data_IF_426238712121
#
_entry.id   IF_426238712121
#
_cell.length_a   1.000
_cell.length_b   1.000
_cell.length_c   1.000
_cell.angle_alpha   90.00
_cell.angle_beta   90.00
_cell.angle_gamma   90.00
#
_symmetry.space_group_name_H-M   'P 1'
#
loop_
_entity.id
_entity.type
_entity.pdbx_description
1 polymer ?
#
# COMPACT_ATOMS: atom_id res chain seq x y z
N UNK A 1 -58.54 18.50 64.74
CA UNK A 1 -58.73 17.31 65.55
C UNK A 1 -57.96 15.81 64.85
N UNK A 2 -57.16 15.76 66.19
CA UNK A 2 -56.59 14.53 66.39
C UNK A 2 -57.44 13.13 66.86
N UNK A 3 -56.93 11.92 66.16
CA UNK A 3 -56.89 11.42 67.22
C UNK A 3 -55.48 10.34 66.36
N UNK A 4 -54.42 10.44 67.74
CA UNK A 4 -53.34 9.40 67.72
C UNK A 4 -53.90 8.03 67.61
N UNK A 5 -52.92 7.11 67.00
CA UNK A 5 -52.70 5.70 67.34
C UNK A 5 -51.81 5.07 67.29
N UNK A 6 -50.74 5.62 68.02
CA UNK A 6 -49.45 4.58 68.52
C UNK A 6 -49.79 2.49 67.91
N UNK A 7 -48.68 2.37 67.43
CA UNK A 7 -48.57 0.90 67.76
C UNK A 7 -46.84 0.58 67.28
N UNK A 8 -45.64 0.25 68.27
CA UNK A 8 -44.54 -0.28 68.18
C UNK A 8 -44.95 -1.60 66.69
N UNK A 9 -43.87 -1.87 66.45
CA UNK A 9 -43.18 -3.42 66.52
C UNK A 9 -42.15 -3.52 65.45
N UNK A 10 -40.79 -2.94 66.30
CA UNK A 10 -39.35 -4.16 65.89
C UNK A 10 -39.11 -4.60 64.79
N UNK A 11 -38.33 -4.48 64.40
CA UNK A 11 -37.05 -4.57 63.32
C UNK A 11 -37.19 -6.60 63.09
N UNK A 12 -36.92 -6.98 61.84
CA UNK A 12 -36.06 -7.12 61.45
C UNK A 12 -36.01 -7.72 60.05
N UNK A 13 -35.34 -7.14 59.39
CA UNK A 13 -34.92 -7.23 57.67
C UNK A 13 -33.85 -8.56 57.95
N UNK A 14 -34.84 -9.67 57.32
CA UNK A 14 -33.98 -10.82 56.93
C UNK A 14 -33.86 -10.58 55.59
N UNK A 15 -32.03 -10.06 55.59
CA UNK A 15 -31.48 -10.03 54.34
C UNK A 15 -31.23 -11.82 54.53
N UNK A 16 -32.36 -12.17 53.08
CA UNK A 16 -32.02 -13.55 52.76
C UNK A 16 -30.80 -13.64 51.64
N UNK A 17 -29.72 -14.00 52.02
CA UNK A 17 -28.38 -14.37 51.20
C UNK A 17 -28.33 -15.48 51.04
N UNK A 18 -29.39 -15.34 49.46
CA UNK A 18 -29.17 -16.94 48.84
C UNK A 18 -28.06 -17.19 48.10
N UNK A 19 -27.21 -17.75 48.74
CA UNK A 19 -26.05 -18.51 47.68
C UNK A 19 -26.62 -19.53 46.81
N UNK A 20 -27.09 -19.09 46.07
CA UNK A 20 -27.20 -20.08 44.52
C UNK A 20 -25.40 -20.54 44.22
N UNK A 21 -24.98 -21.81 45.01
CA UNK A 21 -24.07 -22.38 44.91
C UNK A 21 -24.83 -23.42 43.72
N UNK A 22 -25.52 -23.03 42.76
CA UNK A 22 -25.43 -23.64 41.56
C UNK A 22 -24.10 -23.74 40.93
N UNK A 23 -23.77 -24.95 40.70
CA UNK A 23 -23.02 -25.82 39.65
C UNK A 23 -23.19 -25.14 38.24
N UNK A 24 -22.82 -23.74 38.29
CA UNK A 24 -22.58 -23.14 36.78
C UNK A 24 -22.16 -24.23 36.04
N UNK A 25 -22.44 -25.16 34.94
CA UNK A 25 -21.97 -26.02 33.96
C UNK A 25 -21.27 -24.42 33.30
N UNK A 26 -19.59 -24.61 33.39
CA UNK A 26 -18.84 -23.93 32.37
C UNK A 26 -19.72 -24.33 31.11
N UNK A 27 -20.91 -23.50 30.46
CA UNK A 27 -20.87 -23.72 29.13
C UNK A 27 -19.21 -23.18 28.94
N UNK A 28 -19.12 -24.18 28.16
CA UNK A 28 -18.02 -24.18 27.05
C UNK A 28 -18.75 -23.10 26.28
N UNK A 29 -18.54 -22.24 26.29
CA UNK A 29 -18.27 -21.02 25.44
C UNK A 29 -17.84 -21.87 23.83
N UNK A 30 -18.98 -22.33 23.27
CA UNK A 30 -18.67 -23.15 22.00
C UNK A 30 -19.08 -21.62 21.21
N UNK A 31 -17.16 -20.73 20.83
CA UNK A 31 -17.00 -19.96 20.95
C UNK A 31 -17.42 -20.03 19.38
N UNK A 32 -18.77 -19.28 18.87
CA UNK A 32 -18.82 -19.67 17.63
C UNK A 32 -18.16 -18.99 16.66
N UNK A 33 -17.89 -19.45 15.31
CA UNK A 33 -16.98 -18.71 14.17
C UNK A 33 -17.46 -17.45 14.10
N UNK A 34 -16.14 -16.29 14.50
CA UNK A 34 -16.81 -14.72 14.57
C UNK A 34 -16.50 -14.39 12.62
N UNK A 35 -17.25 -13.83 12.03
CA UNK A 35 -16.76 -13.55 11.05
C UNK A 35 -16.55 -11.91 10.45
N UNK A 36 -15.96 -11.25 9.67
CA UNK A 36 -15.82 -10.03 9.10
C UNK A 36 -15.89 -10.03 7.56
N UNK A 37 -16.54 -9.01 7.29
CA UNK A 37 -16.64 -9.06 5.40
C UNK A 37 -16.29 -7.26 5.02
N UNK A 38 -15.88 -7.70 3.67
CA UNK A 38 -15.22 -6.23 3.35
C UNK A 38 -15.30 -6.26 1.71
N UNK A 39 -15.51 -4.88 1.31
CA UNK A 39 -16.27 -4.48 0.10
C UNK A 39 -15.48 -3.31 -0.38
N UNK A 40 -15.60 -2.71 -1.56
CA UNK A 40 -14.78 -1.37 -1.71
C UNK A 40 -16.01 -0.70 -2.56
N UNK A 41 -15.25 0.34 -3.22
CA UNK A 41 -16.08 1.48 -4.24
C UNK A 41 -15.68 0.50 -5.51
N UNK A 42 -16.49 1.21 -6.63
CA UNK A 42 -16.30 0.94 -8.09
C UNK A 42 -14.71 1.13 -8.50
N UNK A 43 -14.00 2.13 -8.08
CA UNK A 43 -12.86 2.59 -8.61
C UNK A 43 -11.81 2.07 -7.16
N UNK A 44 -11.92 0.75 -6.96
CA UNK A 44 -11.42 0.41 -5.82
C UNK A 44 -10.79 1.42 -4.94
N UNK A 45 -10.90 2.55 -4.50
CA UNK A 45 -10.21 3.44 -4.27
C UNK A 45 -10.55 3.49 -2.59
N UNK A 46 -11.54 3.03 -1.83
CA UNK A 46 -11.06 2.62 -0.60
C UNK A 46 -12.03 1.19 0.00
N UNK A 47 -11.15 0.85 1.07
CA UNK A 47 -12.09 -0.69 1.61
C UNK A 47 -12.09 -0.59 2.63
N UNK A 48 -13.97 -1.18 2.25
CA UNK A 48 -14.59 -1.03 3.95
C UNK A 48 -15.00 -2.29 4.54
N UNK A 49 -14.90 -2.30 5.70
CA UNK A 49 -15.36 -3.73 6.71
C UNK A 49 -16.41 -3.63 7.72
N UNK A 50 -16.71 -4.88 8.14
CA UNK A 50 -17.75 -4.79 9.09
C UNK A 50 -17.59 -6.19 9.80
N UNK A 51 -17.03 -6.15 11.50
CA UNK A 51 -17.01 -7.04 11.96
C UNK A 51 -17.36 -6.61 13.66
N UNK A 52 -17.23 -7.63 14.61
CA UNK A 52 -17.76 -8.78 14.51
C UNK A 52 -19.74 -8.88 13.97
N UNK A 53 -19.31 -10.31 12.73
CA UNK A 53 -20.63 -10.89 12.99
C UNK A 53 -20.65 -12.23 12.96
N UNK A 54 -22.38 -12.35 13.16
CA UNK A 54 -22.50 -14.34 12.93
C UNK A 54 -22.35 -15.32 12.03
N UNK A 55 -22.45 -14.93 10.67
CA UNK A 55 -21.73 -15.72 9.49
C UNK A 55 -21.90 -14.40 8.73
N UNK A 56 -20.98 -15.16 7.42
CA UNK A 56 -20.22 -14.85 6.41
C UNK A 56 -21.09 -14.12 5.64
N UNK A 57 -22.32 -15.09 5.40
CA UNK A 57 -23.05 -14.17 4.39
C UNK A 57 -23.68 -13.10 4.79
N UNK A 58 -24.13 -13.15 5.82
CA UNK A 58 -24.49 -11.74 6.83
C UNK A 58 -23.37 -10.20 6.41
N UNK A 59 -21.83 -11.00 6.58
CA UNK A 59 -20.83 -9.88 6.41
C UNK A 59 -20.52 -9.67 5.31
N UNK A 60 -20.59 -9.98 4.22
CA UNK A 60 -20.76 -9.64 2.97
C UNK A 60 -22.03 -8.51 2.68
N UNK A 61 -22.82 -8.62 3.34
CA UNK A 61 -23.68 -7.86 2.65
C UNK A 61 -24.17 -6.44 3.67
N UNK A 62 -23.29 -7.01 4.90
CA UNK A 62 -23.18 -5.78 5.95
C UNK A 62 -21.92 -4.84 5.52
N UNK A 63 -21.13 -5.51 4.73
CA UNK A 63 -19.56 -4.90 4.25
C UNK A 63 -20.34 -4.05 2.64
N UNK A 64 -21.14 -4.52 2.07
CA UNK A 64 -21.52 -3.67 1.05
C UNK A 64 -22.60 -2.18 1.82
N UNK A 65 -23.53 -2.80 2.59
CA UNK A 65 -24.24 -1.84 3.00
C UNK A 65 -23.43 -0.61 3.48
N UNK A 66 -22.16 -1.04 4.31
CA UNK A 66 -21.21 -0.15 4.84
C UNK A 66 -20.76 0.84 4.01
N UNK A 67 -20.15 0.10 2.97
CA UNK A 67 -19.79 0.75 1.87
C UNK A 67 -20.37 2.21 1.30
N UNK A 68 -22.09 2.12 1.13
CA UNK A 68 -22.71 2.34 1.10
C UNK A 68 -23.14 3.47 1.85
N UNK A 69 -23.43 3.18 3.25
CA UNK A 69 -23.16 4.28 4.55
C UNK A 69 -22.67 5.34 4.01
N UNK A 70 -21.14 4.98 4.36
CA UNK A 70 -20.40 5.60 3.94
C UNK A 70 -19.96 6.51 2.42
N UNK A 71 -20.95 6.32 1.87
CA UNK A 71 -20.72 7.77 0.88
C UNK A 71 -20.19 6.79 -0.34
N UNK A 72 -19.46 5.39 -0.16
CA UNK A 72 -19.02 4.57 -1.51
C UNK A 72 -20.20 4.51 -3.17
N UNK A 73 -19.80 4.70 -4.22
CA UNK A 73 -20.48 4.96 -5.31
C UNK A 73 -20.41 3.34 -5.75
N UNK A 74 -21.57 2.31 -6.54
CA UNK A 74 -20.83 0.86 -7.20
C UNK A 74 -20.29 -0.01 -6.05
N UNK A 75 -21.05 0.02 -5.02
CA UNK A 75 -19.60 -1.00 -3.88
C UNK A 75 -20.50 -2.32 -4.26
N UNK A 76 -18.85 -2.96 -4.46
CA UNK A 76 -18.59 -4.49 -4.34
C UNK A 76 -17.86 -4.84 -3.28
N UNK A 77 -18.67 -5.99 -3.21
CA UNK A 77 -18.20 -6.92 -2.43
C UNK A 77 -17.05 -7.63 -2.57
N UNK A 78 -15.63 -7.49 -1.48
CA UNK A 78 -14.59 -8.65 -1.51
C UNK A 78 -14.35 -9.55 -1.08
N UNK A 79 -15.41 -9.99 0.18
CA UNK A 79 -15.80 -11.40 0.51
C UNK A 79 -15.79 -11.35 2.11
N UNK A 80 -15.79 -12.42 2.74
CA UNK A 80 -15.36 -12.82 4.34
C UNK A 80 -14.35 -13.53 4.39
N UNK A 81 -14.25 -13.43 5.82
CA UNK A 81 -13.32 -14.20 6.63
C UNK A 81 -13.68 -14.15 7.84
N UNK A 82 -13.11 -15.51 8.82
CA UNK A 82 -13.66 -15.74 9.80
C UNK A 82 -12.57 -16.33 10.76
N UNK A 83 -12.19 -16.05 12.08
CA UNK A 83 -11.35 -15.90 13.13
C UNK A 83 -10.16 -16.25 12.64
N UNK A 84 -9.79 -15.03 11.84
CA UNK A 84 -8.36 -14.78 11.11
C UNK A 84 -8.05 -12.84 10.53
N UNK A 85 -7.22 -12.53 10.23
CA UNK A 85 -6.99 -11.09 9.88
C UNK A 85 -7.00 -11.23 8.40
N UNK A 86 -7.81 -10.48 7.82
CA UNK A 86 -7.91 -9.65 6.45
C UNK A 86 -7.33 -8.17 6.14
N UNK A 87 -6.67 -8.27 5.17
CA UNK A 87 -6.13 -7.17 4.58
C UNK A 87 -5.85 -7.06 2.96
N UNK A 88 -5.99 -5.97 2.41
CA UNK A 88 -5.71 -5.78 0.97
C UNK A 88 -4.83 -4.77 0.57
N UNK A 89 -3.23 -5.22 -0.22
CA UNK A 89 -2.96 -4.01 -0.85
C UNK A 89 -3.54 -3.64 -1.97
N UNK A 90 -3.51 -2.63 -2.99
CA UNK A 90 -3.38 -2.06 -3.78
C UNK A 90 -2.07 -1.35 -4.69
N UNK A 91 -2.45 -1.63 -6.18
CA UNK A 91 -1.56 -1.04 -7.08
C UNK A 91 -1.40 0.58 -7.55
N UNK A 92 -0.55 0.74 -8.35
CA UNK A 92 -0.62 2.19 -9.53
C UNK A 92 -1.95 2.41 -9.79
N UNK A 93 -2.33 1.49 -10.74
CA UNK A 93 -3.73 1.19 -11.42
C UNK A 93 -4.72 0.72 -10.83
N UNK A 94 -5.10 0.88 -9.25
CA UNK A 94 -6.15 0.71 -8.38
C UNK A 94 -6.49 -0.91 -8.45
N UNK A 95 -5.55 -1.79 -8.85
CA UNK A 95 -6.39 -3.03 -8.76
C UNK A 95 -5.84 -3.72 -7.45
N UNK A 96 -6.90 -4.71 -6.92
CA UNK A 96 -6.83 -5.02 -5.16
C UNK A 96 -5.90 -6.57 -4.98
N UNK A 97 -5.09 -6.62 -3.75
CA UNK A 97 -4.92 -7.93 -3.98
C UNK A 97 -5.01 -8.29 -2.37
N UNK A 98 -5.59 -9.47 -2.02
CA UNK A 98 -5.87 -9.73 -0.65
C UNK A 98 -4.83 -10.48 0.18
N UNK A 99 -4.85 -10.41 1.13
CA UNK A 99 -4.08 -11.19 1.81
C UNK A 99 -4.81 -11.96 3.42
N UNK A 100 -4.54 -12.92 3.62
CA UNK A 100 -5.63 -13.50 4.51
C UNK A 100 -4.80 -14.45 5.45
N UNK A 101 -4.98 -14.38 7.07
CA UNK A 101 -4.09 -15.64 7.50
C UNK A 101 -4.40 -15.03 9.45
N UNK A 102 -4.58 -16.25 10.41
CA UNK A 102 -4.55 -15.78 11.48
C UNK A 102 -3.06 -14.89 11.90
N UNK A 103 -2.53 -14.70 11.30
CA UNK A 103 -1.64 -13.52 12.05
C UNK A 103 -1.42 -12.19 11.21
N UNK A 104 -1.50 -11.31 11.24
CA UNK A 104 -1.86 -9.74 10.45
C UNK A 104 -0.56 -9.49 10.22
N UNK A 105 0.71 -10.25 10.52
CA UNK A 105 1.48 -10.16 10.31
C UNK A 105 1.68 -10.52 8.64
N UNK A 106 1.63 -11.96 8.69
CA UNK A 106 1.72 -13.03 7.36
C UNK A 106 0.22 -12.67 6.25
N UNK A 107 -0.95 -11.97 7.19
CA UNK A 107 -1.90 -11.19 6.29
C UNK A 107 -1.35 -10.35 5.46
N UNK A 108 -0.67 -9.15 5.73
CA UNK A 108 -0.05 -8.06 5.51
C UNK A 108 0.64 -8.24 4.23
N UNK A 109 2.25 -9.25 4.51
CA UNK A 109 2.57 -9.92 4.05
C UNK A 109 2.37 -10.61 2.63
N UNK A 110 1.35 -11.38 2.78
CA UNK A 110 0.30 -11.68 1.45
C UNK A 110 0.22 -10.76 0.31
N UNK A 111 -0.59 -9.65 1.11
CA UNK A 111 -1.02 -9.19 0.12
C UNK A 111 -0.22 -8.03 -0.59
N UNK A 112 0.77 -7.88 0.25
CA UNK A 112 2.10 -7.04 -0.52
C UNK A 112 2.67 -7.90 -1.47
N UNK A 113 3.40 -9.15 -1.02
CA UNK A 113 3.84 -10.50 -2.06
C UNK A 113 2.96 -10.68 -3.38
N UNK A 114 1.53 -10.84 -3.07
CA UNK A 114 0.58 -11.17 -4.22
C UNK A 114 0.60 -9.92 -4.93
N UNK A 115 0.35 -8.43 -4.70
CA UNK A 115 0.56 -7.14 -5.27
C UNK A 115 1.77 -7.31 -5.96
N UNK A 116 2.80 -7.55 -5.75
CA UNK A 116 4.15 -6.88 -5.92
C UNK A 116 4.16 -8.10 -7.07
N UNK A 117 4.05 -9.25 -7.48
CA UNK A 117 4.03 -10.23 -7.97
C UNK A 117 2.73 -10.24 -9.54
N UNK A 118 1.92 -9.73 -9.37
CA UNK A 118 0.87 -9.38 -10.31
C UNK A 118 0.61 -7.73 -10.70
N UNK A 119 1.52 -6.86 -10.10
CA UNK A 119 2.09 -5.51 -10.91
C UNK A 119 3.17 -5.40 -11.46
N UNK A 120 3.65 -5.44 -12.72
CA UNK A 120 4.50 -4.77 -13.63
C UNK A 120 5.25 -3.70 -13.06
N UNK A 121 4.75 -2.62 -12.74
CA UNK A 121 4.99 -1.43 -12.53
C UNK A 121 5.19 -1.22 -10.97
N UNK A 122 4.78 -2.36 -10.30
CA UNK A 122 4.91 -2.37 -8.46
C UNK A 122 3.67 -1.01 -7.98
N UNK A 123 4.24 -0.33 -7.16
CA UNK A 123 3.55 0.58 -6.51
C UNK A 123 2.47 0.39 -5.42
N UNK A 124 2.85 -1.02 -4.86
CA UNK A 124 1.93 -1.55 -3.90
C UNK A 124 1.98 -0.95 -2.66
N UNK A 125 0.81 -1.08 -1.70
CA UNK A 125 0.95 -0.34 -0.44
C UNK A 125 -0.40 -0.87 -0.07
N UNK A 126 -0.35 -1.01 1.54
CA UNK A 126 -1.70 -1.73 1.80
C UNK A 126 -2.86 -0.54 2.21
N UNK A 127 -3.53 -1.22 1.86
CA UNK A 127 -4.93 -0.11 1.82
C UNK A 127 -5.74 0.63 3.25
N UNK A 128 -4.87 -0.64 4.40
CA UNK A 128 -5.38 -0.37 5.87
C UNK A 128 -4.54 -1.70 5.81
N UNK A 129 -4.06 -1.41 7.78
CA UNK A 129 -3.80 -2.07 8.25
C UNK A 129 -4.53 -3.53 8.28
N UNK A 130 -4.04 -4.91 8.51
CA UNK A 130 -5.63 -6.16 8.72
C UNK A 130 -5.69 -5.75 9.75
N UNK A 131 -7.32 -6.36 9.24
CA UNK A 131 -8.32 -6.16 10.40
C UNK A 131 -9.14 -7.59 11.18
N UNK A 132 -8.91 -7.64 11.94
CA UNK A 132 -8.67 -9.18 12.66
C UNK A 132 -10.31 -9.60 13.51
N UNK A 133 -10.73 -10.74 12.96
CA UNK A 133 -11.54 -10.84 13.83
C UNK A 133 -11.74 -12.52 14.58
N UNK A 134 -12.32 -12.55 15.85
CA UNK A 134 -12.08 -13.77 16.43
C UNK A 134 -11.49 -13.47 18.15
N UNK A 135 -12.13 -14.86 18.47
CA UNK A 135 -12.09 -14.30 20.23
C UNK A 135 -9.98 -14.18 20.58
N UNK A 136 -9.27 -14.85 19.68
CA UNK A 136 -7.81 -14.74 20.26
C UNK A 136 -6.98 -13.52 19.49
N UNK A 137 -7.81 -11.90 19.00
CA UNK A 137 -7.20 -11.08 18.85
C UNK A 137 -7.88 -9.85 19.59
N UNK A 138 -6.75 -9.64 20.43
CA UNK A 138 -7.14 -8.16 21.08
C UNK A 138 -7.88 -7.37 20.46
N UNK A 139 -8.70 -6.04 21.81
CA UNK A 139 -8.99 -5.12 20.95
C UNK A 139 -8.44 -4.08 20.38
N UNK A 140 -6.91 -4.03 20.30
CA UNK A 140 -6.17 -3.30 19.40
C UNK A 140 -5.97 -3.47 18.43
N UNK A 141 -6.15 -4.95 17.72
CA UNK A 141 -5.97 -5.33 16.44
C UNK A 141 -6.96 -5.46 16.27
N UNK A 142 -7.80 -4.98 16.41
CA UNK A 142 -9.35 -4.67 15.67
C UNK A 142 -9.78 -3.46 15.49
N UNK A 143 -9.05 -2.42 16.55
CA UNK A 143 -9.10 -1.06 16.32
C UNK A 143 -7.78 -0.19 15.27
N UNK A 144 -7.04 -1.47 15.72
CA UNK A 144 -5.70 -0.82 14.18
C UNK A 144 -5.83 -0.49 13.00
N UNK A 145 -6.83 -1.00 12.25
CA UNK A 145 -7.07 -1.06 11.15
C UNK A 145 -7.82 1.05 10.75
N UNK A 146 -8.37 1.22 11.56
CA UNK A 146 -9.43 2.46 11.79
C UNK A 146 -8.28 3.77 12.01
N UNK A 147 -7.27 3.06 12.64
CA UNK A 147 -6.59 4.45 13.20
C UNK A 147 -5.28 4.63 12.73
N UNK A 148 -5.43 3.42 11.44
CA UNK A 148 -4.02 3.13 11.14
C UNK A 148 -3.42 4.97 9.88
N UNK A 149 -2.67 5.31 10.09
CA UNK A 149 -1.71 6.62 9.47
C UNK A 149 -1.12 6.28 8.37
N UNK A 150 -1.41 7.46 7.01
CA UNK A 150 -0.75 6.72 5.92
C UNK A 150 0.60 6.74 6.12
N UNK A 151 1.57 7.20 6.88
CA UNK A 151 2.57 6.90 7.07
C UNK A 151 2.92 5.08 7.57
N UNK A 152 2.39 4.97 8.76
CA UNK A 152 2.00 3.01 9.33
C UNK A 152 2.16 2.27 8.13
N UNK A 153 0.67 2.38 6.99
CA UNK A 153 0.71 1.95 6.01
C UNK A 153 1.52 1.81 4.99
N UNK A 154 2.40 2.75 4.50
CA UNK A 154 3.38 2.93 3.87
C UNK A 154 4.94 2.10 4.24
N UNK A 155 4.93 2.21 5.79
CA UNK A 155 6.24 1.63 6.60
C UNK A 155 5.82 0.08 6.67
N UNK A 156 4.65 -0.13 6.65
CA UNK A 156 4.69 -1.71 6.67
C UNK A 156 4.17 -2.33 5.10
N UNK A 157 3.90 -1.87 4.38
CA UNK A 157 4.23 -1.78 3.01
C UNK A 157 5.33 -2.09 2.79
N UNK A 158 6.49 -1.13 3.02
CA UNK A 158 7.84 -1.26 2.47
C UNK A 158 8.69 -2.49 3.08
N UNK A 159 7.79 -2.51 4.33
CA UNK A 159 8.65 -3.71 4.96
C UNK A 159 8.85 -4.96 4.15
N UNK A 160 7.71 -5.54 3.65
CA UNK A 160 6.90 -6.87 2.82
C UNK A 160 7.12 -6.52 1.35
N UNK A 161 7.63 -5.21 0.69
CA UNK A 161 7.80 -5.32 -0.43
C UNK A 161 9.30 -5.62 -0.54
N UNK A 162 9.79 -6.27 -1.55
CA UNK A 162 11.04 -7.19 -1.52
C UNK A 162 11.25 -6.78 -2.93
N UNK A 163 10.63 -6.59 -3.94
CA UNK A 163 10.64 -5.72 -5.17
C UNK A 163 11.88 -5.33 -5.18
N UNK A 164 12.75 -5.84 -5.95
CA UNK A 164 13.42 -4.54 -6.67
C UNK A 164 12.97 -3.08 -8.00
N UNK A 165 13.89 -2.17 -7.75
CA UNK A 165 13.46 -0.60 -8.44
C UNK A 165 14.31 -0.34 -9.44
N UNK A 166 14.55 -1.54 -10.55
CA UNK A 166 15.54 -1.26 -11.35
C UNK A 166 15.29 -0.38 -12.46
N UNK A 167 15.92 0.64 -12.70
CA UNK A 167 16.00 2.05 -14.01
C UNK A 167 16.86 1.49 -15.02
N UNK A 168 16.90 1.70 -16.30
CA UNK A 168 17.87 1.43 -17.18
C UNK A 168 17.83 2.82 -18.26
N UNK A 169 18.98 2.94 -18.69
CA UNK A 169 19.18 4.47 -19.73
C UNK A 169 20.17 3.02 -20.54
N UNK A 170 19.60 3.76 -21.86
CA UNK A 170 19.83 3.28 -23.36
C UNK A 170 20.14 4.62 -24.31
N UNK A 171 21.13 4.65 -25.23
CA UNK A 171 21.51 5.41 -26.25
C UNK A 171 21.12 5.09 -27.70
N UNK A 172 20.20 5.35 -27.98
CA UNK A 172 20.24 5.40 -29.84
C UNK A 172 21.40 5.07 -30.93
N UNK A 173 21.00 4.38 -32.01
CA UNK A 173 22.46 5.13 -32.78
C UNK A 173 22.51 6.50 -33.06
N UNK A 174 21.22 7.41 -33.11
CA UNK A 174 20.95 8.51 -33.50
C UNK A 174 21.34 9.37 -32.26
N UNK A 175 21.67 8.73 -31.29
CA UNK A 175 21.95 9.42 -29.94
C UNK A 175 20.72 9.99 -28.79
N UNK A 176 19.49 9.26 -28.98
CA UNK A 176 18.52 9.64 -27.70
C UNK A 176 18.94 9.17 -27.06
N UNK A 177 18.19 9.31 -25.68
CA UNK A 177 17.87 8.52 -24.61
C UNK A 177 16.92 8.15 -24.22
N UNK A 178 17.03 6.66 -24.09
CA UNK A 178 15.67 6.33 -23.74
C UNK A 178 16.53 5.32 -22.44
N UNK A 179 14.69 5.10 -21.41
CA UNK A 179 14.95 5.02 -20.46
C UNK A 179 13.36 3.94 -20.40
N UNK A 180 14.25 2.98 -19.51
CA UNK A 180 12.86 2.01 -18.66
C UNK A 180 12.78 2.53 -17.10
N UNK A 181 12.18 2.38 -16.14
CA UNK A 181 11.59 2.59 -14.71
C UNK A 181 11.13 1.45 -13.84
N UNK A 182 11.26 1.27 -12.85
CA UNK A 182 10.10 0.87 -11.61
C UNK A 182 10.33 -1.02 -12.02
N UNK A 183 11.22 -1.58 -12.67
CA UNK A 183 11.59 -2.79 -13.12
C UNK A 183 11.64 -3.81 -11.93
N UNK A 184 11.36 -5.44 -11.51
CA UNK A 184 11.85 -6.01 -10.43
C UNK A 184 13.04 -6.40 -10.51
N UNK A 185 13.67 -6.43 -11.06
CA UNK A 185 15.15 -7.05 -11.90
C UNK A 185 15.77 -6.42 -12.82
N UNK A 186 17.07 -5.54 -12.19
CA UNK A 186 18.02 -5.45 -13.65
C UNK A 186 18.30 -6.16 -14.97
N UNK A 187 17.68 -7.39 -14.78
CA UNK A 187 17.98 -8.01 -16.24
C UNK A 187 16.48 -7.17 -17.20
N UNK A 188 15.35 -7.35 -16.03
CA UNK A 188 14.36 -7.04 -16.75
C UNK A 188 14.07 -5.44 -17.16
N UNK A 189 14.28 -4.48 -16.57
CA UNK A 189 14.55 -3.52 -17.01
C UNK A 189 15.30 -3.52 -18.52
N UNK A 190 16.82 -3.93 -18.31
CA UNK A 190 17.68 -3.67 -19.64
C UNK A 190 16.61 -4.47 -20.83
N UNK A 191 15.88 -6.02 -20.53
CA UNK A 191 15.56 -6.51 -21.53
C UNK A 191 13.95 -5.97 -22.44
N UNK A 192 13.58 -5.26 -21.50
CA UNK A 192 12.48 -4.24 -21.87
C UNK A 192 12.84 -3.25 -22.72
N UNK A 193 13.57 -2.12 -22.05
CA UNK A 193 14.33 -1.32 -22.33
C UNK A 193 14.72 -1.88 -24.38
N UNK A 194 15.45 -2.57 -24.50
CA UNK A 194 16.08 -2.81 -25.57
C UNK A 194 15.24 -3.45 -26.76
N UNK A 195 14.25 -3.80 -25.74
CA UNK A 195 12.88 -4.65 -26.84
C UNK A 195 12.02 -3.44 -27.04
N UNK A 196 12.16 -2.48 -27.27
CA UNK A 196 10.99 -1.07 -27.44
C UNK A 196 11.46 -0.67 -28.80
N UNK A 197 10.32 -0.75 -29.84
CA UNK A 197 10.55 -0.07 -31.18
C UNK A 197 11.55 0.76 -31.36
N UNK A 198 11.63 1.66 -30.49
CA UNK A 198 11.88 3.12 -30.52
C UNK A 198 13.77 3.06 -30.33
N UNK A 199 13.92 1.43 -29.84
CA UNK A 199 15.31 1.40 -29.58
C UNK A 199 16.10 0.64 -30.17
N UNK A 200 15.83 1.42 -31.90
CA UNK A 200 16.73 0.51 -32.78
C UNK A 200 18.64 0.77 -32.69
N UNK A 201 18.85 -0.17 -32.65
CA UNK A 201 20.20 -0.40 -32.54
C UNK A 201 20.52 0.10 -31.11
N UNK A 202 20.09 0.50 -30.08
CA UNK A 202 20.52 0.90 -29.02
C UNK A 202 21.70 0.48 -27.91
N UNK A 203 22.30 0.89 -27.62
CA UNK A 203 23.25 0.42 -26.73
C UNK A 203 22.38 0.93 -25.30
N UNK A 204 23.09 0.26 -24.23
CA UNK A 204 22.61 0.30 -22.61
C UNK A 204 24.04 1.15 -22.52
N UNK A 205 23.36 2.45 -21.93
CA UNK A 205 24.73 2.85 -21.10
C UNK A 205 24.89 2.85 -19.31
N UNK A 206 23.37 2.71 -19.10
CA UNK A 206 23.68 2.42 -17.22
C UNK A 206 22.27 1.88 -17.01
N UNK A 207 22.69 1.13 -15.55
CA UNK A 207 21.43 0.78 -14.64
C UNK A 207 21.30 1.66 -13.60
N UNK A 208 20.50 1.63 -12.86
CA UNK A 208 20.35 2.14 -11.44
C UNK A 208 19.05 1.60 -10.45
N UNK A 209 19.39 1.47 -9.34
CA UNK A 209 18.30 0.95 -8.28
C UNK A 209 18.41 1.78 -7.19
N UNK A 210 16.49 1.97 -7.03
CA UNK A 210 16.33 3.21 -5.52
C UNK A 210 17.10 4.42 -5.76
N UNK A 211 17.49 5.19 -7.07
CA UNK A 211 17.76 6.41 -7.57
C UNK A 211 17.49 6.93 -8.40
N UNK A 212 18.25 8.27 -8.82
CA UNK A 212 18.12 8.91 -9.85
C UNK A 212 19.13 9.13 -10.72
N UNK A 213 18.62 9.35 -12.22
CA UNK A 213 19.57 9.01 -13.10
C UNK A 213 19.20 10.58 -13.95
N UNK A 214 20.35 11.65 -13.97
CA UNK A 214 20.41 12.67 -15.03
C UNK A 214 21.13 12.74 -16.14
N UNK A 215 20.08 12.93 -17.26
CA UNK A 215 20.34 13.06 -18.62
C UNK A 215 20.85 14.19 -19.34
N UNK A 216 21.44 14.30 -19.36
CA UNK A 216 22.55 16.01 -20.04
C UNK A 216 23.02 15.80 -21.38
N UNK A 217 22.50 16.90 -22.24
CA UNK A 217 23.34 16.73 -23.60
C UNK A 217 23.38 18.08 -24.24
N UNK A 218 24.68 18.30 -25.36
CA UNK A 218 24.33 19.63 -26.13
C UNK A 218 23.13 19.87 -26.83
N UNK A 219 22.16 20.73 -27.09
CA UNK A 219 21.01 21.14 -27.87
C UNK A 219 21.66 20.92 -29.34
N UNK A 220 21.07 20.39 -29.91
CA UNK A 220 21.52 20.58 -31.90
C UNK A 220 23.05 19.58 -32.14
N UNK A 221 23.35 19.14 -31.08
CA UNK A 221 23.89 17.81 -31.66
C UNK A 221 23.46 16.49 -31.18
N UNK A 222 24.07 15.68 -32.35
CA UNK A 222 23.40 14.64 -32.80
C UNK A 222 24.46 13.55 -32.85
N UNK A 223 23.78 12.05 -32.64
CA UNK A 223 24.66 11.06 -32.66
C UNK A 223 25.07 10.73 -31.15
N UNK A 224 25.77 9.11 -31.38
CA UNK A 224 26.09 8.70 -29.58
C UNK A 224 27.11 9.06 -29.34
N UNK A 225 27.02 9.04 -27.80
CA UNK A 225 28.52 9.46 -26.90
C UNK A 225 28.85 10.71 -27.00
N UNK A 226 27.47 11.75 -26.83
CA UNK A 226 27.28 12.91 -26.12
C UNK A 226 26.71 13.35 -25.16
N UNK A 227 25.88 11.99 -25.00
CA UNK A 227 25.38 12.40 -23.29
C UNK A 227 26.44 12.32 -22.38
N UNK A 228 25.37 12.79 -21.15
CA UNK A 228 25.80 12.74 -19.79
C UNK A 228 25.13 12.46 -19.01
N UNK A 229 25.48 11.45 -17.74
CA UNK A 229 24.91 10.91 -17.18
C UNK A 229 25.27 11.62 -15.48
N UNK A 230 24.39 11.61 -14.49
CA UNK A 230 24.82 11.45 -13.54
C UNK A 230 23.95 10.75 -12.45
N UNK A 231 24.43 9.92 -10.89
CA UNK A 231 23.49 9.10 -10.03
C UNK A 231 23.40 9.90 -9.44
N UNK A 232 22.48 9.81 -8.55
CA UNK A 232 22.36 10.71 -7.25
C UNK A 232 20.51 10.22 -6.99
N UNK A 233 20.18 9.80 -5.44
CA UNK A 233 19.03 10.13 -4.80
C UNK A 233 18.11 11.13 -4.71
N UNK A 234 18.49 12.16 -4.60
CA UNK A 234 18.24 13.18 -4.93
C UNK A 234 17.37 13.76 -6.95
N UNK A 235 16.53 13.65 -7.32
CA UNK A 235 16.54 13.96 -8.48
C UNK A 235 16.94 15.44 -9.36
N UNK A 236 16.68 16.42 -8.10
CA UNK A 236 17.12 17.81 -8.70
C UNK A 236 18.46 17.66 -8.56
N UNK A 237 19.61 17.48 -7.70
CA UNK A 237 20.73 16.94 -8.01
C UNK A 237 21.64 16.38 -8.92
N UNK A 238 20.81 15.18 -9.61
CA UNK A 238 21.12 13.95 -10.24
C UNK A 238 21.27 14.58 -11.79
N UNK A 239 19.54 15.48 -11.90
CA UNK A 239 19.49 16.71 -13.06
C UNK A 239 20.76 17.53 -13.52
N UNK A 240 21.55 18.46 -12.13
CA UNK A 240 22.07 19.70 -11.70
C UNK A 240 23.38 19.29 -12.42
N UNK A 241 24.36 17.97 -11.87
CA UNK A 241 25.12 17.10 -11.82
C UNK A 241 25.25 16.74 -13.17
N UNK A 242 24.30 16.20 -14.00
CA UNK A 242 24.45 15.57 -15.89
C UNK A 242 24.89 16.89 -15.89
N UNK A 243 23.95 18.02 -15.79
CA UNK A 243 24.05 19.14 -16.90
C UNK A 243 25.34 20.10 -16.52
N UNK A 244 25.93 19.90 -15.39
CA UNK A 244 27.34 20.68 -14.65
C UNK A 244 27.98 20.00 -15.84
N UNK A 245 28.25 18.58 -15.34
CA UNK A 245 29.09 17.98 -16.37
C UNK A 245 29.16 18.18 -18.21
N UNK A 246 27.81 17.68 -18.91
CA UNK A 246 27.48 18.25 -19.86
C UNK A 246 28.61 19.96 -20.43
N UNK A 247 28.10 20.93 -19.53
CA UNK A 247 28.73 22.14 -19.74
C UNK A 247 30.34 21.85 -19.47
N UNK A 248 30.85 21.64 -18.52
CA UNK A 248 31.82 21.91 -18.39
C UNK A 248 33.18 20.77 -19.31
N UNK A 249 32.28 19.67 -19.81
CA UNK A 249 32.89 18.93 -21.17
C UNK A 249 32.62 19.84 -22.71
N UNK A 250 31.63 20.20 -22.72
CA UNK A 250 31.34 21.33 -23.97
C UNK A 250 31.47 22.20 -24.42
N UNK A 251 32.28 22.75 -23.30
CA UNK A 251 31.75 24.44 -22.84
C UNK A 251 30.36 25.09 -23.16
N UNK A 252 29.82 24.78 -23.38
CA UNK A 252 28.14 25.12 -24.07
C UNK A 252 27.60 25.46 -22.68
N UNK A 253 27.15 26.43 -22.26
CA UNK A 253 26.23 26.59 -20.94
C UNK A 253 24.88 26.33 -21.13
N UNK A 254 24.53 26.29 -22.71
CA UNK A 254 22.88 25.73 -23.35
C UNK A 254 22.51 24.31 -23.38
N UNK A 255 23.48 23.06 -22.40
CA UNK A 255 22.96 21.98 -21.89
C UNK A 255 21.77 21.67 -21.48
N UNK A 256 21.17 20.98 -22.13
CA UNK A 256 19.66 20.51 -21.23
C UNK A 256 19.32 19.35 -20.81
N UNK A 257 18.76 19.41 -19.61
CA UNK A 257 18.85 17.87 -18.89
C UNK A 257 17.39 17.98 -18.25
N UNK A 258 17.16 16.49 -18.33
CA UNK A 258 15.88 15.96 -17.63
C UNK A 258 16.36 14.95 -16.84
N UNK A 259 15.63 13.99 -15.97
CA UNK A 259 15.94 13.16 -14.97
C UNK A 259 14.27 12.13 -14.75
N UNK A 260 15.46 10.96 -14.68
CA UNK A 260 14.27 9.51 -14.45
C UNK A 260 14.90 8.43 -12.73
N UNK A 261 13.46 8.11 -12.11
CA UNK A 261 13.88 7.87 -10.93
C UNK A 261 13.30 6.12 -10.88
N UNK A 262 13.97 5.63 -10.27
CA UNK A 262 13.77 3.98 -10.22
C UNK A 262 13.63 3.80 -8.86
N UNK A 263 12.55 3.35 -7.75
CA UNK A 263 12.65 3.54 -6.34
C UNK A 263 11.24 3.43 -5.72
N UNK A 264 10.91 2.81 -4.64
CA UNK A 264 9.87 3.05 -3.95
C UNK A 264 9.65 4.20 -3.21
N UNK A 265 10.24 5.18 -3.30
CA UNK A 265 10.47 6.86 -2.55
C UNK A 265 9.40 7.31 -4.32
N UNK A 266 9.97 7.32 -5.37
CA UNK A 266 9.20 7.83 -6.31
C UNK A 266 7.73 7.49 -7.29
N UNK A 267 7.19 6.95 -6.17
CA UNK A 267 6.26 6.07 -7.48
C UNK A 267 4.97 6.87 -7.34
N UNK A 268 5.19 7.89 -6.54
CA UNK A 268 3.76 9.16 -6.77
C UNK A 268 4.30 10.03 -7.34
N UNK A 269 5.22 10.04 -8.03
CA UNK A 269 6.01 10.85 -8.70
C UNK A 269 7.44 11.75 -8.16
N UNK A 270 8.29 12.29 -9.17
CA UNK A 270 8.84 13.67 -7.98
C UNK A 270 9.57 14.64 -8.71
N UNK A 271 10.15 15.62 -8.10
CA UNK A 271 10.56 17.03 -9.07
C UNK A 271 11.26 16.71 -10.48
N UNK A 272 10.56 16.98 -11.35
CA UNK A 272 11.30 17.30 -12.44
C UNK A 272 11.13 15.56 -13.59
N UNK A 273 9.93 15.07 -13.18
CA UNK A 273 9.43 14.04 -13.93
C UNK A 273 8.87 14.11 -15.24
N UNK A 274 8.24 15.61 -15.54
CA UNK A 274 7.72 15.93 -16.49
C UNK A 274 8.32 17.08 -17.44
N UNK A 275 9.73 17.77 -16.64
CA UNK A 275 10.34 18.23 -17.19
C UNK A 275 10.98 17.67 -18.71
N UNK A 276 10.58 17.91 -19.73
CA UNK A 276 11.07 17.53 -21.19
C UNK A 276 12.34 18.41 -21.36
N UNK A 277 13.30 18.02 -22.00
CA UNK A 277 14.33 18.83 -22.93
C UNK A 277 14.08 20.46 -23.06
N UNK A 278 14.26 21.43 -22.40
CA UNK A 278 13.80 22.29 -22.86
C UNK A 278 14.89 23.00 -23.48
#
# INVERSE_FOLDING_TARGET
MMPARLLLTLRTVMTALVLFVGLGTAQAQGVGKTYGGTATDEKNSKVYWVMPVTSGKQAEVNAVAQCRAQGGKGCLKLGWFADSCMVYARNSIDTIYSGNSVSPEIAAKMAIRRCTAGSPDGGCKLTTLPVCVGAGYAAEHREAALKAKPAELEAVSAKYDKRGYWGSIAESETGDLLYADQYPTEKEAVEKLLGWEDCKGCKKLLTYENSCVGLAWQKGVKGRGNSFTALNPDPDTARNQSRAACTAKTGNPGCVAMVRCSGRQYKNGYKGEDEKAS
#
